data_IF_181822802854
#
_entry.id   IF_181822802854
#
_cell.length_a   1.000
_cell.length_b   1.000
_cell.length_c   1.000
_cell.angle_alpha   90.00
_cell.angle_beta   90.00
_cell.angle_gamma   90.00
#
_symmetry.space_group_name_H-M   'P 1'
#
loop_
_entity.id
_entity.type
_entity.pdbx_description
1 polymer ?
#
# COMPACT_ATOMS: atom_id res chain seq x y z
N UNK A 1 18.18 15.76 -1.63
CA UNK A 1 17.65 15.12 -1.28
C UNK A 1 18.48 14.90 0.09
N UNK A 2 17.54 14.95 1.55
CA UNK A 2 18.07 14.60 2.43
C UNK A 2 18.60 13.54 2.83
N UNK A 3 19.32 12.71 3.61
CA UNK A 3 19.38 11.52 3.92
C UNK A 3 19.90 11.38 5.37
N UNK A 4 18.75 10.06 5.92
CA UNK A 4 18.50 9.49 7.20
C UNK A 4 19.30 8.96 8.04
N UNK A 5 20.76 8.71 7.50
CA UNK A 5 21.85 8.26 8.29
C UNK A 5 23.25 9.14 8.51
N UNK A 6 23.45 10.13 9.95
CA UNK A 6 24.10 10.82 10.14
C UNK A 6 25.70 10.37 9.96
N UNK A 7 26.74 10.29 9.39
CA UNK A 7 27.80 9.79 9.00
C UNK A 7 28.86 8.87 8.22
N UNK A 8 28.11 8.84 7.07
CA UNK A 8 28.74 8.23 6.32
C UNK A 8 28.96 9.02 4.53
N UNK A 9 30.30 8.86 4.17
CA UNK A 9 30.60 9.62 3.03
C UNK A 9 29.62 9.32 2.34
N UNK A 10 29.05 10.62 1.16
CA UNK A 10 28.41 10.62 0.39
C UNK A 10 28.76 9.43 -1.16
N UNK A 11 28.33 8.22 -1.23
CA UNK A 11 28.32 7.13 -2.07
C UNK A 11 27.34 7.56 -2.96
N UNK A 12 27.40 7.31 -4.42
CA UNK A 12 26.29 7.77 -5.37
C UNK A 12 25.22 6.39 -5.44
N UNK A 13 25.36 5.58 -4.31
CA UNK A 13 24.61 4.42 -4.78
C UNK A 13 23.03 4.36 -3.03
N UNK A 14 23.18 5.59 -2.52
CA UNK A 14 22.35 5.92 -1.35
C UNK A 14 21.34 6.15 -1.71
N UNK A 15 19.99 6.00 -1.80
CA UNK A 15 18.42 6.30 -2.03
C UNK A 15 18.56 7.47 -1.28
N UNK A 16 18.26 8.68 -1.83
CA UNK A 16 17.29 9.80 -1.49
C UNK A 16 15.92 9.34 -0.61
N UNK A 17 15.62 9.54 0.13
CA UNK A 17 14.19 9.75 1.04
C UNK A 17 13.51 11.08 0.35
N UNK A 18 12.69 10.50 -0.32
CA UNK A 18 11.86 11.46 -1.22
C UNK A 18 10.75 11.56 -0.54
N UNK A 19 10.76 10.76 0.57
CA UNK A 19 9.43 11.51 1.35
C UNK A 19 9.63 11.40 2.91
N UNK A 20 9.65 12.46 3.45
CA UNK A 20 10.19 12.71 4.95
C UNK A 20 8.49 13.04 5.79
N UNK A 21 8.11 11.68 6.40
CA UNK A 21 6.94 11.88 7.31
C UNK A 21 7.19 13.16 8.59
N UNK A 22 6.65 14.46 8.69
CA UNK A 22 6.80 14.94 9.66
C UNK A 22 7.49 14.98 10.94
N UNK A 23 6.99 13.65 11.37
CA UNK A 23 7.56 12.82 13.14
C UNK A 23 9.29 12.66 12.25
N UNK A 24 9.49 11.81 11.80
CA UNK A 24 10.73 11.38 11.19
C UNK A 24 12.04 13.03 11.04
N UNK A 25 11.14 13.40 10.50
CA UNK A 25 11.78 15.36 9.93
C UNK A 25 12.51 15.99 11.23
N UNK A 26 11.46 15.71 12.54
CA UNK A 26 11.67 16.26 13.79
C UNK A 26 13.08 15.50 14.20
N UNK A 27 12.72 14.12 14.28
CA UNK A 27 13.89 13.51 15.20
C UNK A 27 14.84 13.25 14.41
N UNK A 28 14.92 13.43 13.05
CA UNK A 28 16.21 13.69 11.99
C UNK A 28 16.78 15.18 12.54
N UNK A 29 15.86 16.42 12.61
CA UNK A 29 16.65 17.52 13.17
C UNK A 29 17.23 17.58 14.24
N UNK A 30 16.39 16.64 14.75
CA UNK A 30 17.44 16.97 16.36
C UNK A 30 18.38 16.22 16.76
N UNK A 31 19.16 15.50 15.30
CA UNK A 31 20.47 14.89 15.62
C UNK A 31 21.48 15.67 14.96
N UNK A 32 21.06 16.21 14.02
CA UNK A 32 21.37 17.45 13.16
C UNK A 32 22.31 18.59 14.42
N UNK A 33 23.66 19.01 13.60
CA UNK A 33 24.29 20.10 14.27
C UNK A 33 23.10 21.69 14.20
N UNK A 34 23.21 22.26 15.30
CA UNK A 34 22.49 23.59 14.83
C UNK A 34 22.84 24.42 13.73
N UNK A 35 22.10 24.75 12.89
CA UNK A 35 22.34 25.67 11.78
C UNK A 35 22.86 27.01 11.62
N UNK A 36 23.98 27.37 11.09
CA UNK A 36 24.67 28.24 11.83
C UNK A 36 24.16 29.27 10.14
N UNK A 37 24.51 28.98 9.35
CA UNK A 37 24.72 29.67 7.83
C UNK A 37 22.96 28.84 7.08
N UNK A 38 22.27 29.52 6.14
CA UNK A 38 21.33 29.69 5.13
C UNK A 38 21.27 28.05 4.18
N UNK A 39 22.67 27.58 4.29
CA UNK A 39 23.25 26.54 3.12
C UNK A 39 23.32 25.32 4.03
N UNK A 40 22.77 25.74 5.67
CA UNK A 40 23.14 24.44 6.03
C UNK A 40 21.99 23.51 5.47
N UNK A 41 21.90 22.40 5.45
CA UNK A 41 20.90 21.11 5.51
C UNK A 41 19.82 21.14 6.74
N UNK A 42 20.34 21.27 8.05
CA UNK A 42 19.08 21.87 9.17
C UNK A 42 18.32 23.14 9.00
N UNK A 43 18.97 23.86 8.42
CA UNK A 43 18.37 25.63 8.07
C UNK A 43 17.14 25.16 7.53
N UNK A 44 17.24 24.32 6.03
CA UNK A 44 16.33 24.05 5.10
C UNK A 44 14.93 23.16 5.53
N UNK A 45 15.28 21.72 5.85
CA UNK A 45 14.48 20.93 7.04
C UNK A 45 13.96 21.54 8.39
N UNK A 46 14.41 22.43 9.11
CA UNK A 46 13.84 23.28 10.24
C UNK A 46 12.63 24.11 9.62
N UNK A 47 12.94 24.88 8.35
CA UNK A 47 11.89 25.63 7.54
C UNK A 47 10.87 24.61 7.10
N UNK A 48 11.16 23.98 6.39
CA UNK A 48 10.14 22.89 6.18
C UNK A 48 8.98 22.53 7.04
N UNK A 49 9.68 21.34 8.32
CA UNK A 49 9.23 21.31 9.73
C UNK A 49 8.54 22.44 10.51
N UNK A 50 8.87 23.76 10.44
CA UNK A 50 7.83 24.83 10.36
C UNK A 50 6.53 24.83 9.54
N UNK A 51 6.79 24.87 8.76
CA UNK A 51 5.88 25.06 7.70
C UNK A 51 4.78 23.83 7.81
N UNK A 52 5.01 22.83 7.52
CA UNK A 52 4.05 21.79 8.32
C UNK A 52 3.51 21.75 9.17
N UNK A 53 3.79 22.16 10.76
CA UNK A 53 3.95 22.58 11.82
C UNK A 53 2.36 23.70 11.74
N UNK A 54 2.94 24.58 10.65
CA UNK A 54 1.89 25.76 10.44
C UNK A 54 0.80 25.49 9.66
N UNK A 55 0.46 23.99 9.00
CA UNK A 55 -0.95 23.55 8.10
C UNK A 55 -0.20 23.63 7.26
N UNK A 56 0.77 23.65 6.97
CA UNK A 56 1.29 23.09 5.13
C UNK A 56 0.82 21.98 5.10
N UNK A 57 0.21 21.24 4.14
CA UNK A 57 0.49 20.17 3.81
C UNK A 57 1.68 18.99 3.86
N UNK A 58 2.62 19.80 2.48
CA UNK A 58 3.77 19.51 1.78
C UNK A 58 4.40 20.36 2.29
N UNK A 59 6.40 20.26 2.32
CA UNK A 59 7.02 21.12 1.77
C UNK A 59 8.11 20.45 1.51
N UNK A 60 8.61 21.36 0.18
CA UNK A 60 9.63 20.41 -0.69
C UNK A 60 10.90 21.02 -0.41
N UNK A 61 12.36 20.25 -0.62
CA UNK A 61 13.23 20.81 -0.40
C UNK A 61 14.16 20.25 -2.12
N UNK A 62 14.02 21.02 -3.09
CA UNK A 62 14.66 20.50 -3.96
C UNK A 62 16.00 20.90 -4.85
N UNK A 63 16.89 20.12 -5.22
CA UNK A 63 18.44 20.40 -5.47
C UNK A 63 18.28 21.60 -6.54
N UNK A 64 19.19 22.47 -6.02
CA UNK A 64 19.42 24.10 -6.91
C UNK A 64 20.45 23.68 -7.66
N UNK A 65 21.21 22.52 -7.94
CA UNK A 65 21.95 22.59 -8.75
C UNK A 65 21.75 22.12 -10.24
N UNK A 66 20.34 21.55 -10.67
CA UNK A 66 19.73 20.62 -11.43
C UNK A 66 18.66 21.61 -11.93
N UNK A 67 19.43 22.12 -13.25
CA UNK A 67 17.96 22.37 -14.45
C UNK A 67 16.75 21.67 -14.42
N UNK A 68 16.04 23.12 -14.30
CA UNK A 68 14.59 22.01 -14.84
C UNK A 68 14.23 21.03 -13.15
N UNK A 69 14.75 21.36 -12.08
CA UNK A 69 14.33 20.63 -10.90
C UNK A 69 13.07 20.73 -10.18
N UNK A 70 12.41 22.16 -10.46
CA UNK A 70 11.36 22.25 -10.32
C UNK A 70 10.09 22.02 -11.09
N UNK A 71 10.43 21.38 -12.21
CA UNK A 71 9.05 21.10 -12.99
C UNK A 71 9.75 19.26 -12.64
N UNK A 72 10.20 18.75 -12.53
CA UNK A 72 10.87 16.96 -12.52
C UNK A 72 10.27 17.27 -10.86
N UNK A 73 10.41 17.50 -9.87
CA UNK A 73 9.86 18.02 -8.76
C UNK A 73 7.94 17.49 -8.62
N UNK A 74 7.68 18.26 -9.78
CA UNK A 74 6.04 18.55 -9.45
C UNK A 74 5.49 17.70 -10.55
N UNK A 75 6.35 16.94 -11.81
CA UNK A 75 5.57 16.44 -13.00
C UNK A 75 6.06 15.46 -12.84
N UNK A 76 7.31 14.56 -12.12
CA UNK A 76 7.32 13.28 -12.04
C UNK A 76 7.13 12.60 -10.62
N UNK A 77 6.67 11.63 -10.69
CA UNK A 77 5.52 10.74 -9.72
C UNK A 77 6.41 10.75 -8.20
N UNK A 78 7.71 10.21 -8.51
CA UNK A 78 8.62 10.64 -7.15
C UNK A 78 9.82 11.59 -7.12
N UNK A 79 9.24 12.49 -7.85
CA UNK A 79 9.95 13.74 -7.86
C UNK A 79 11.82 13.90 -7.94
N UNK A 80 12.10 14.47 -7.18
CA UNK A 80 13.88 14.31 -7.15
C UNK A 80 14.53 14.83 -6.12
N UNK A 81 13.61 15.73 -5.59
CA UNK A 81 13.86 16.06 -3.86
C UNK A 81 13.25 15.54 -2.38
N UNK A 82 13.64 16.00 -1.33
CA UNK A 82 12.83 15.93 -0.29
C UNK A 82 11.79 15.99 -0.05
N UNK A 83 10.66 15.41 0.31
CA UNK A 83 9.40 15.82 0.66
C UNK A 83 9.06 16.31 2.01
N UNK A 84 9.09 16.99 2.44
CA UNK A 84 8.72 16.56 4.36
C UNK A 84 6.49 17.02 4.37
N UNK A 85 6.19 16.32 5.10
CA UNK A 85 4.96 15.98 4.89
C UNK A 85 4.04 15.44 6.13
N UNK A 86 3.21 16.40 6.48
CA UNK A 86 2.78 16.27 8.24
C UNK A 86 1.51 15.11 8.17
N UNK A 87 0.89 14.44 6.86
CA UNK A 87 -0.05 13.56 6.75
C UNK A 87 0.58 12.16 6.19
N UNK A 88 0.23 11.04 6.18
CA UNK A 88 0.99 9.56 5.55
C UNK A 88 -0.14 9.97 4.51
N UNK A 89 1.15 10.07 3.23
CA UNK A 89 0.92 10.27 1.44
C UNK A 89 -0.14 8.42 0.80
N UNK A 90 0.39 7.60 2.16
CA UNK A 90 -0.81 6.31 2.12
C UNK A 90 -2.27 6.48 2.75
N UNK A 91 -3.19 6.55 1.58
CA UNK A 91 -4.62 6.41 1.98
C UNK A 91 -5.15 4.64 1.84
N UNK A 92 -5.23 3.85 3.35
CA UNK A 92 -6.23 2.94 3.15
C UNK A 92 -7.05 2.98 3.63
N UNK A 93 -8.08 2.91 2.40
CA UNK A 93 -9.50 3.08 2.19
C UNK A 93 -10.61 2.44 1.57
N UNK A 94 -11.65 2.74 1.86
CA UNK A 94 -13.08 1.56 1.55
C UNK A 94 -12.83 2.27 -0.24
N UNK A 95 -12.56 1.10 -1.67
CA UNK A 95 -13.07 1.57 -2.65
C UNK A 95 -13.90 2.73 -2.87
N UNK A 96 -13.98 3.28 -3.96
CA UNK A 96 -15.44 4.09 -4.60
C UNK A 96 -15.70 3.48 -6.21
N UNK A 97 -16.20 4.15 -6.86
CA UNK A 97 -16.43 4.01 -8.27
C UNK A 97 -15.64 4.41 -8.90
N UNK A 98 -14.66 5.64 -8.51
CA UNK A 98 -14.11 6.38 -9.23
C UNK A 98 -12.16 5.50 -9.34
N UNK A 99 -12.31 4.35 -8.53
CA UNK A 99 -11.39 3.83 -8.04
C UNK A 99 -11.04 2.60 -9.26
N UNK A 100 -12.48 1.80 -9.98
CA UNK A 100 -11.98 1.41 -10.82
C UNK A 100 -11.18 0.70 -11.92
N UNK A 101 -10.73 2.10 -12.66
CA UNK A 101 -9.79 2.35 -13.45
C UNK A 101 -8.54 2.01 -12.93
N UNK A 102 -8.29 2.60 -11.94
CA UNK A 102 -6.80 2.39 -10.87
C UNK A 102 -7.06 0.69 -10.44
N UNK A 103 -8.11 0.37 -9.91
CA UNK A 103 -7.78 -1.35 -9.46
C UNK A 103 -7.45 -2.09 -10.86
N UNK A 104 -8.29 -2.33 -12.24
CA UNK A 104 -8.37 -2.43 -12.74
C UNK A 104 -6.36 -2.27 -13.41
N UNK A 105 -5.99 -1.66 -13.36
CA UNK A 105 -4.52 -0.78 -14.11
C UNK A 105 -3.64 -1.80 -12.85
N UNK A 106 -4.06 -1.91 -11.73
CA UNK A 106 -3.50 -2.49 -10.84
C UNK A 106 -3.35 -4.48 -10.88
N UNK A 107 -4.42 -4.95 -11.29
CA UNK A 107 -4.84 -6.23 -11.26
C UNK A 107 -4.19 -6.31 -12.57
N UNK A 108 -4.10 -5.98 -13.59
CA UNK A 108 -4.28 -6.50 -15.50
C UNK A 108 -2.46 -7.37 -14.99
N UNK A 109 -1.79 -6.91 -14.75
CA UNK A 109 -0.70 -7.72 -14.82
C UNK A 109 -0.77 -8.73 -14.52
N UNK A 110 -1.36 -9.26 -13.10
CA UNK A 110 -1.21 -10.45 -12.60
C UNK A 110 -2.78 -11.46 -13.10
N UNK A 111 -3.39 -10.74 -13.71
CA UNK A 111 -4.45 -11.44 -14.48
C UNK A 111 -3.33 -12.31 -15.71
N UNK A 112 -2.36 -11.82 -16.13
CA UNK A 112 -2.09 -11.90 -17.53
C UNK A 112 -1.07 -13.06 -17.22
N UNK A 113 -0.69 -12.58 -15.69
CA UNK A 113 0.55 -14.07 -15.78
C UNK A 113 -0.64 -14.81 -14.51
N UNK A 114 -1.82 -15.17 -14.79
CA UNK A 114 -2.46 -16.13 -14.05
C UNK A 114 -2.31 -16.40 -13.03
N UNK A 115 -1.35 -15.62 -12.45
CA UNK A 115 -1.62 -15.36 -10.72
C UNK A 115 -3.02 -14.82 -10.26
N UNK A 116 -3.82 -14.07 -10.67
CA UNK A 116 -5.31 -13.93 -10.50
C UNK A 116 -6.29 -14.13 -11.92
N UNK A 117 -7.40 -13.87 -11.53
CA UNK A 117 -8.49 -14.56 -12.24
C UNK A 117 -8.92 -13.57 -12.31
N UNK A 118 -9.71 -13.00 -13.88
CA UNK A 118 -9.79 -12.37 -14.66
C UNK A 118 -11.10 -11.80 -14.27
N UNK A 119 -10.88 -10.51 -14.15
CA UNK A 119 -12.29 -9.65 -14.11
C UNK A 119 -12.40 -8.78 -14.82
N UNK A 120 -13.89 -8.41 -15.39
CA UNK A 120 -14.22 -7.71 -16.15
C UNK A 120 -14.64 -5.98 -15.41
N UNK A 121 -14.54 -5.11 -15.85
CA UNK A 121 -14.63 -3.53 -15.30
C UNK A 121 -16.11 -4.04 -14.40
N UNK A 122 -17.57 -4.13 -15.26
CA UNK A 122 -18.52 -4.12 -14.68
C UNK A 122 -18.60 -5.32 -13.09
N UNK A 123 -18.19 -6.02 -13.59
CA UNK A 123 -17.65 -6.93 -12.09
C UNK A 123 -16.88 -6.15 -11.26
N UNK A 124 -16.55 -5.47 -11.24
CA UNK A 124 -15.57 -4.64 -10.21
C UNK A 124 -16.39 -3.64 -9.92
N UNK A 125 -17.26 -2.48 -10.71
CA UNK A 125 -18.12 -1.47 -10.32
C UNK A 125 -19.15 -2.18 -9.37
N UNK A 126 -19.95 -3.46 -10.03
CA UNK A 126 -20.98 -3.77 -9.00
C UNK A 126 -20.26 -4.41 -7.67
N UNK A 127 -19.08 -4.48 -7.58
CA UNK A 127 -18.82 -5.09 -6.28
C UNK A 127 -17.87 -4.24 -5.54
N UNK A 128 -17.41 -3.34 -5.85
CA UNK A 128 -16.71 -2.34 -5.62
C UNK A 128 -16.52 -1.61 -4.11
N UNK A 129 -17.46 -1.61 -3.53
CA UNK A 129 -18.23 -1.81 -2.11
C UNK A 129 -17.21 -3.04 -1.16
N UNK A 130 -16.95 -4.19 -1.60
CA UNK A 130 -16.09 -4.79 -1.22
C UNK A 130 -14.91 -4.48 -1.43
N UNK A 131 -13.90 -4.08 -2.08
CA UNK A 131 -12.86 -3.58 -2.23
C UNK A 131 -11.83 -2.64 -1.27
N UNK A 132 -11.13 -2.61 -0.88
CA UNK A 132 -9.96 -1.73 0.14
C UNK A 132 -8.78 -1.68 -0.93
N UNK A 133 -8.34 -0.53 -0.82
CA UNK A 133 -7.03 -0.07 -1.45
C UNK A 133 -6.21 0.78 -0.88
N UNK A 134 -5.07 0.51 -1.25
CA UNK A 134 -4.31 1.59 -0.63
C UNK A 134 -4.13 2.44 -2.14
N UNK A 135 -3.85 3.66 -1.45
CA UNK A 135 -3.61 4.60 -2.75
C UNK A 135 -2.77 5.76 -2.16
N UNK A 136 -1.93 6.42 -2.86
CA UNK A 136 -0.64 7.42 -2.71
C UNK A 136 -1.11 8.48 -3.90
N UNK A 137 -1.25 9.33 -4.21
CA UNK A 137 -1.23 10.70 -4.65
C UNK A 137 -2.47 10.24 -5.91
N UNK A 138 -3.63 9.87 -5.87
CA UNK A 138 -4.25 9.04 -7.04
C UNK A 138 -3.58 7.84 -7.55
N UNK A 139 -2.68 6.98 -7.16
CA UNK A 139 -2.60 6.08 -7.66
C UNK A 139 -2.64 5.03 -7.04
N UNK A 140 -3.10 3.71 -7.40
CA UNK A 140 -3.57 2.57 -6.32
C UNK A 140 -2.78 1.70 -6.42
N UNK A 141 -1.63 1.46 -5.42
CA UNK A 141 -0.58 1.12 -5.08
C UNK A 141 -0.68 -1.21 -4.57
N UNK A 142 -2.39 -0.78 -3.96
CA UNK A 142 -2.57 -2.08 -3.05
C UNK A 142 -3.99 -2.25 -3.37
N UNK A 143 -4.09 -3.33 -3.74
CA UNK A 143 -6.01 -3.67 -3.30
C UNK A 143 -5.97 -5.27 -2.33
N UNK A 144 -6.86 -5.07 -2.29
CA UNK A 144 -7.92 -6.31 -1.49
C UNK A 144 -10.00 -6.22 -1.64
N UNK A 145 -9.94 -7.57 -1.79
CA UNK A 145 -11.63 -7.63 -1.68
C UNK A 145 -12.02 -8.32 -0.36
N UNK A 146 -13.25 -8.28 -0.18
CA UNK A 146 -14.06 -9.04 1.07
C UNK A 146 -15.23 -10.05 0.68
N UNK A 147 -15.37 -10.84 0.56
CA UNK A 147 -17.24 -11.31 -0.20
C UNK A 147 -17.39 -11.99 1.00
N UNK A 148 -18.16 -11.64 2.03
CA UNK A 148 -19.22 -12.49 3.05
C UNK A 148 -19.42 -13.53 2.68
N UNK A 149 -19.96 -14.31 3.39
CA UNK A 149 -20.39 -15.69 3.59
C UNK A 149 -21.42 -15.49 5.31
N UNK A 150 -22.07 -14.72 5.37
CA UNK A 150 -22.39 -14.54 6.96
C UNK A 150 -23.01 -15.84 7.04
N UNK A 151 -23.81 -16.81 6.39
CA UNK A 151 -24.38 -18.47 6.90
C UNK A 151 -23.65 -19.38 7.51
N UNK A 152 -22.01 -19.45 6.72
CA UNK A 152 -21.06 -19.89 7.36
C UNK A 152 -20.26 -18.70 8.19
N UNK A 153 -20.72 -17.78 8.84
CA UNK A 153 -19.76 -17.30 9.25
C UNK A 153 -18.14 -16.95 9.01
N UNK A 154 -18.21 -17.29 7.56
CA UNK A 154 -16.60 -16.60 7.03
C UNK A 154 -16.52 -15.90 5.92
N UNK A 155 -15.70 -15.13 5.45
CA UNK A 155 -15.38 -14.16 3.75
C UNK A 155 -14.30 -14.58 3.11
N UNK A 156 -14.32 -14.59 1.87
CA UNK A 156 -13.16 -14.57 0.90
C UNK A 156 -12.46 -13.56 0.95
N UNK A 157 -11.34 -13.78 1.04
CA UNK A 157 -10.16 -12.33 1.30
C UNK A 157 -9.80 -12.50 -0.72
N UNK A 158 -10.15 -12.04 -1.50
CA UNK A 158 -9.65 -12.14 -2.90
C UNK A 158 -9.43 -11.05 -3.19
N UNK A 159 -9.01 -11.29 -4.61
CA UNK A 159 -8.24 -9.77 -5.39
C UNK A 159 -6.84 -9.32 -4.93
N UNK A 160 -6.45 -9.96 -3.70
CA UNK A 160 -4.96 -8.95 -3.11
C UNK A 160 -3.90 -9.06 -4.07
N UNK A 161 -3.72 -7.79 -3.89
CA UNK A 161 -2.62 -7.10 -5.16
C UNK A 161 -1.78 -6.04 -4.11
N UNK A 162 -0.48 -6.09 -4.81
CA UNK A 162 0.27 -5.00 -4.26
C UNK A 162 1.17 -4.75 -5.25
N UNK A 163 1.56 -3.66 -5.59
CA UNK A 163 2.02 -3.10 -6.93
C UNK A 163 4.01 -3.69 -6.92
N UNK A 164 4.20 -3.80 -7.89
CA UNK A 164 5.98 -4.74 -7.68
C UNK A 164 6.58 -3.77 -7.07
N UNK A 165 6.44 -2.75 -7.32
CA UNK A 165 7.34 -1.29 -6.11
C UNK A 165 6.95 -1.48 -5.27
N UNK A 166 5.98 -1.50 -4.39
CA UNK A 166 5.45 -1.31 -3.33
C UNK A 166 5.45 -2.56 -2.51
N UNK A 167 6.26 -3.87 -3.09
CA UNK A 167 6.57 -4.86 -1.88
C UNK A 167 7.52 -4.99 -1.56
N UNK A 168 7.29 -5.81 -0.25
CA UNK A 168 8.10 -5.80 0.50
C UNK A 168 8.35 -4.24 1.96
N UNK A 169 7.47 -3.03 1.42
CA UNK A 169 7.01 -2.35 2.44
C UNK A 169 5.58 -2.61 3.71
N UNK A 170 5.22 -3.32 3.42
CA UNK A 170 4.30 -4.09 4.86
C UNK A 170 2.61 -3.65 3.99
N UNK A 171 2.76 -3.59 2.89
CA UNK A 171 0.88 -2.91 2.35
C UNK A 171 0.01 -3.51 2.06
N UNK A 172 0.88 -5.41 1.66
CA UNK A 172 -0.16 -6.26 1.98
C UNK A 172 -0.84 -6.85 3.32
N UNK A 173 0.36 -6.65 4.15
CA UNK A 173 -0.15 -6.25 5.61
C UNK A 173 -1.29 -5.58 6.59
N UNK A 174 -0.97 -4.09 5.77
CA UNK A 174 -2.17 -3.20 5.98
C UNK A 174 -3.11 -3.72 5.18
N UNK A 175 -3.70 -4.59 4.38
CA UNK A 175 -4.94 -4.76 3.59
C UNK A 175 -5.00 -5.79 4.07
N UNK A 176 -4.12 -6.85 4.69
CA UNK A 176 -5.21 -8.23 5.57
C UNK A 176 -5.48 -7.76 6.65
N UNK A 177 -5.10 -7.06 7.60
CA UNK A 177 -5.10 -6.13 8.87
C UNK A 177 -6.76 -5.60 8.89
N UNK A 178 -6.89 -5.02 7.07
CA UNK A 178 -8.27 -3.85 7.36
C UNK A 178 -9.17 -4.61 7.25
N UNK A 179 -8.90 -5.89 5.92
CA UNK A 179 -9.75 -7.18 5.95
C UNK A 179 -10.61 -7.87 6.50
N UNK A 180 -9.43 -7.96 7.82
CA UNK A 180 -9.60 -8.79 8.92
C UNK A 180 -10.62 -7.86 9.98
N UNK A 181 -10.22 -6.39 10.33
CA UNK A 181 -11.04 -5.66 10.73
C UNK A 181 -12.60 -5.76 10.54
N UNK A 182 -13.06 -5.50 9.18
CA UNK A 182 -13.60 -5.40 8.41
C UNK A 182 -14.68 -6.75 8.50
N UNK A 183 -14.44 -7.76 8.38
CA UNK A 183 -14.98 -8.92 8.35
C UNK A 183 -15.41 -9.31 10.00
N UNK A 184 -14.31 -8.60 11.46
CA UNK A 184 -14.73 -8.77 12.76
C UNK A 184 -15.97 -7.79 12.77
N UNK A 185 -16.19 -6.23 12.25
CA UNK A 185 -17.60 -6.07 12.34
C UNK A 185 -19.16 -6.48 11.96
N UNK A 186 -18.46 -7.63 10.74
CA UNK A 186 -19.23 -7.96 10.01
C UNK A 186 -19.69 -9.34 10.96
N UNK A 187 -19.23 -9.42 12.54
CA UNK A 187 -19.52 -10.68 13.03
C UNK A 187 -19.13 -12.20 12.45
N UNK A 188 -18.04 -11.64 11.86
CA UNK A 188 -17.39 -13.21 11.14
C UNK A 188 -16.36 -13.76 12.15
N UNK A 189 -16.48 -15.34 12.24
CA UNK A 189 -15.50 -16.02 12.70
C UNK A 189 -14.10 -16.03 12.41
N UNK A 190 -13.94 -16.34 10.83
CA UNK A 190 -12.96 -16.57 9.93
C UNK A 190 -12.95 -16.19 8.49
N UNK A 191 -11.63 -15.91 7.79
CA UNK A 191 -11.37 -15.68 6.58
C UNK A 191 -10.93 -16.58 5.69
N UNK A 192 -11.01 -16.45 4.38
CA UNK A 192 -10.48 -17.58 3.74
C UNK A 192 -9.73 -17.29 2.87
N UNK A 193 -8.99 -17.51 1.76
CA UNK A 193 -7.93 -17.25 0.45
C UNK A 193 -8.24 -18.54 -0.51
N UNK A 194 -8.23 -18.06 -1.41
CA UNK A 194 -8.01 -18.83 -2.79
C UNK A 194 -6.43 -18.52 -3.56
N UNK A 195 -5.64 -19.36 -3.23
CA UNK A 195 -4.10 -19.21 -4.12
C UNK A 195 -3.67 -19.94 -4.84
N UNK A 196 -2.54 -19.78 -5.77
CA UNK A 196 -1.97 -20.56 -6.67
C UNK A 196 -0.60 -20.63 -6.74
N UNK A 197 0.22 -19.22 -5.88
CA UNK A 197 1.34 -19.09 -5.48
C UNK A 197 1.69 -18.54 -4.68
N UNK A 198 1.14 -18.08 -3.97
CA UNK A 198 1.43 -17.12 -2.30
C UNK A 198 1.26 -17.41 -1.07
N UNK A 199 0.75 -19.08 -1.60
CA UNK A 199 0.20 -19.60 -0.33
C UNK A 199 1.41 -19.69 1.15
N UNK A 200 2.88 -19.77 0.94
CA UNK A 200 3.68 -18.79 1.94
C UNK A 200 3.18 -17.77 2.47
N UNK A 201 3.32 -16.77 1.72
CA UNK A 201 2.96 -15.20 2.17
C UNK A 201 1.60 -15.86 3.57
N UNK A 202 0.59 -16.40 3.22
CA UNK A 202 -0.46 -16.21 3.86
C UNK A 202 -0.42 -17.32 5.37
N UNK A 203 0.30 -18.33 5.32
CA UNK A 203 1.00 -19.43 6.47
C UNK A 203 1.38 -18.64 7.33
N UNK A 204 2.70 -17.52 7.03
CA UNK A 204 3.37 -17.01 7.56
C UNK A 204 2.24 -15.62 8.39
N UNK A 205 1.19 -15.96 8.36
CA UNK A 205 0.00 -14.98 8.97
C UNK A 205 -0.92 -15.45 9.32
N UNK A 206 -0.55 -16.71 9.68
CA UNK A 206 -1.59 -17.08 10.31
C UNK A 206 -2.80 -18.09 9.86
N UNK A 207 -2.56 -18.15 8.46
CA UNK A 207 -3.29 -19.33 7.65
C UNK A 207 -2.86 -20.59 7.51
N UNK A 208 -4.07 -21.76 7.69
CA UNK A 208 -3.66 -22.71 7.53
C UNK A 208 -4.46 -23.36 6.37
N UNK A 209 -3.95 -24.35 5.50
CA UNK A 209 -4.53 -25.51 4.45
C UNK A 209 -5.37 -26.11 4.86
N UNK A 210 -6.58 -26.01 4.43
CA UNK A 210 -7.91 -26.69 4.61
C UNK A 210 -8.17 -27.43 2.88
N UNK A 211 -9.04 -28.26 3.25
CA UNK A 211 -9.83 -29.04 1.70
C UNK A 211 -10.77 -28.03 1.35
N UNK A 212 -10.72 -28.39 0.10
CA UNK A 212 -11.95 -27.33 -0.47
C UNK A 212 -13.39 -27.62 0.13
N UNK A 213 -13.54 -28.85 0.18
CA UNK A 213 -14.78 -29.14 0.67
C UNK A 213 -15.05 -28.78 2.12
N UNK A 214 -13.98 -27.60 2.35
CA UNK A 214 -14.29 -26.99 3.93
C UNK A 214 -15.14 -25.02 3.58
N UNK A 215 -14.83 -24.99 2.15
CA UNK A 215 -16.17 -23.68 1.26
C UNK A 215 -16.87 -24.01 1.76
N UNK A 216 -17.60 -22.60 1.78
CA UNK A 216 -19.02 -22.57 1.96
C UNK A 216 -19.90 -23.19 0.70
N UNK A 217 -21.06 -23.68 0.48
CA UNK A 217 -21.80 -24.26 -0.37
C UNK A 217 -21.65 -23.21 -1.55
N UNK A 218 -22.38 -21.79 -1.50
CA UNK A 218 -21.89 -21.19 -2.28
C UNK A 218 -21.22 -20.83 -3.16
N UNK A 219 -19.79 -20.91 -2.72
CA UNK A 219 -18.54 -20.80 -2.89
C UNK A 219 -18.30 -22.19 -3.72
N UNK A 220 -17.95 -23.20 -3.07
CA UNK A 220 -17.76 -24.66 -3.31
C UNK A 220 -18.28 -25.04 -4.86
N UNK A 221 -19.46 -24.33 -5.51
CA UNK A 221 -20.12 -24.41 -6.82
C UNK A 221 -19.56 -23.99 -7.70
N UNK A 222 -18.68 -22.72 -6.87
CA UNK A 222 -18.01 -21.81 -8.28
C UNK A 222 -16.71 -21.91 -8.09
N UNK A 223 -16.21 -23.29 -7.30
CA UNK A 223 -14.70 -23.26 -7.23
C UNK A 223 -14.13 -23.72 -8.97
N UNK A 224 -13.02 -23.40 -9.17
CA UNK A 224 -12.56 -24.06 -10.17
C UNK A 224 -11.75 -25.03 -9.95
N UNK A 225 -11.88 -26.28 -10.07
CA UNK A 225 -11.37 -27.50 -10.07
C UNK A 225 -9.74 -27.57 -11.02
N UNK A 226 -9.83 -27.33 -11.73
CA UNK A 226 -8.44 -27.06 -13.28
C UNK A 226 -7.95 -26.25 -12.94
N UNK A 227 -8.12 -24.72 -11.94
CA UNK A 227 -6.88 -24.07 -11.20
C UNK A 227 -6.54 -24.40 -10.21
N UNK A 228 -6.83 -25.23 -9.82
CA UNK A 228 -6.50 -26.13 -8.43
C UNK A 228 -5.74 -25.55 -7.21
N UNK A 229 -6.43 -24.06 -7.10
CA UNK A 229 -6.16 -23.22 -5.81
C UNK A 229 -6.67 -23.94 -4.63
N UNK A 230 -5.19 -23.30 -3.99
CA UNK A 230 -5.06 -23.72 -2.66
C UNK A 230 -6.45 -23.10 -1.96
N UNK A 231 -6.84 -24.02 -0.55
CA UNK A 231 -7.88 -23.08 0.08
C UNK A 231 -7.25 -22.88 1.40
N UNK A 232 -6.91 -21.86 2.17
CA UNK A 232 -6.12 -21.64 3.44
C UNK A 232 -7.35 -20.57 4.14
N UNK A 233 -7.40 -20.81 5.28
CA UNK A 233 -8.50 -20.93 6.61
C UNK A 233 -7.85 -20.10 7.37
N UNK A 234 -7.98 -18.52 8.09
CA UNK A 234 -7.46 -17.75 9.11
C UNK A 234 -8.77 -17.13 10.38
N UNK A 235 -9.08 -17.69 11.06
CA UNK A 235 -9.73 -17.71 12.16
C UNK A 235 -9.40 -16.29 12.76
N UNK A 236 -9.84 -14.96 12.94
CA UNK A 236 -10.16 -13.92 13.57
C UNK A 236 -10.79 -13.99 14.97
#
# INVERSE_FOLDING_TARGET
GIRMQPGEPAGDDNPIDTELPLAAAQALLATLPTAQQPTDVGFYLQHCVKACKGGVERSHIIPFALDGSLLLEVYVHDGIGTMVIDEKLEELREATVDDVGGILQLIEPFEKDGTLVKRDRTEIERDIASYTIIEHDGVIFGCAALYPYPEAKTAEMAAVTVSPQSQGTGDGEKLLKRIEQRARAMGLDSIFVLTTRTMHWFIKRGFVVVDPDWLPDARKRKYNWDRRSQVLVKKL
#
